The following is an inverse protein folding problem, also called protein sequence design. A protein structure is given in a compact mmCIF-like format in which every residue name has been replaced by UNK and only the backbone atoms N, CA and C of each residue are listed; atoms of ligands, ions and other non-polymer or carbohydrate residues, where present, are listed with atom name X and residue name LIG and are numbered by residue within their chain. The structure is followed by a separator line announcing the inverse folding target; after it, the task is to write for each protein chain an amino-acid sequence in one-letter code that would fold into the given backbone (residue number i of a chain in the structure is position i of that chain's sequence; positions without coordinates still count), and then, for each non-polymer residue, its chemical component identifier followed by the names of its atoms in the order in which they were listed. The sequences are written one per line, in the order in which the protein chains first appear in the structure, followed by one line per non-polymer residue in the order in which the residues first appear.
data_IF_419867238227
#
_entry.id   IF_419867238227
#
_cell.length_a   1.000
_cell.length_b   1.000
_cell.length_c   1.000
_cell.angle_alpha   90.00
_cell.angle_beta   90.00
_cell.angle_gamma   90.00
#
_symmetry.space_group_name_H-M   'P 1'
#
loop_
_entity.id
_entity.type
_entity.pdbx_description
1 polymer ?
#
# COMPACT_ATOMS: atom_id res chain seq x y z
N UNK A 1 -8.72 -8.26 26.60
CA UNK A 1 -9.16 -7.59 25.19
C UNK A 1 -8.72 -7.91 23.82
N UNK A 2 -9.34 -9.01 23.18
CA UNK A 2 -8.76 -9.50 22.02
C UNK A 2 -9.14 -8.12 20.60
N UNK A 3 -7.80 -8.22 20.50
CA UNK A 3 -7.50 -7.39 19.41
C UNK A 3 -7.63 -7.72 18.03
N UNK A 4 -9.11 -7.07 18.04
CA UNK A 4 -9.72 -7.05 16.65
C UNK A 4 -8.82 -6.40 15.42
N UNK A 5 -7.85 -7.82 15.22
CA UNK A 5 -7.34 -6.87 13.36
C UNK A 5 -8.14 -7.59 12.41
N UNK A 6 -7.95 -6.09 11.43
CA UNK A 6 -8.76 -6.16 10.07
C UNK A 6 -8.59 -6.73 9.32
N UNK A 7 -9.18 -7.72 8.16
CA UNK A 7 -8.58 -8.20 7.42
C UNK A 7 -8.27 -7.14 6.31
N UNK A 8 -7.14 -7.33 5.49
CA UNK A 8 -6.94 -6.68 4.12
C UNK A 8 -7.32 -6.93 3.18
N UNK A 9 -7.95 -6.68 2.04
CA UNK A 9 -8.31 -6.96 0.80
C UNK A 9 -7.40 -6.23 -0.31
N UNK A 10 -7.12 -6.72 -1.18
CA UNK A 10 -6.20 -5.98 -2.36
C UNK A 10 -7.26 -6.26 -3.65
N UNK A 11 -7.54 -5.00 -4.24
CA UNK A 11 -7.90 -5.03 -5.86
C UNK A 11 -6.55 -5.73 -6.92
N UNK A 12 -7.13 -6.86 -7.99
CA UNK A 12 -6.33 -7.49 -8.33
C UNK A 12 -5.40 -5.94 -9.42
N UNK A 13 -6.14 -4.76 -9.81
CA UNK A 13 -4.76 -3.63 -10.22
C UNK A 13 -4.15 -2.74 -9.37
N UNK A 14 -4.35 -3.17 -7.69
CA UNK A 14 -3.12 -2.93 -7.02
C UNK A 14 -1.80 -4.30 -6.98
N UNK A 15 -2.14 -5.21 -7.11
CA UNK A 15 -1.68 -6.25 -7.11
C UNK A 15 -0.07 -6.17 -8.03
N UNK A 16 -0.94 -5.75 -9.45
CA UNK A 16 -0.54 -5.48 -10.35
C UNK A 16 0.63 -4.25 -10.81
N UNK A 17 -0.07 -3.66 -10.03
CA UNK A 17 0.69 -1.99 -9.68
C UNK A 17 1.89 -2.65 -8.93
N UNK A 18 2.06 -3.29 -7.61
CA UNK A 18 3.06 -4.05 -6.84
C UNK A 18 4.32 -4.61 -7.65
N UNK A 19 4.04 -5.22 -8.46
CA UNK A 19 4.17 -6.21 -9.80
C UNK A 19 5.07 -5.50 -11.27
N UNK A 20 4.42 -4.63 -11.12
CA UNK A 20 5.64 -3.30 -12.30
C UNK A 20 5.84 -2.63 -11.50
N UNK A 21 6.02 -1.87 -10.39
CA UNK A 21 7.16 -1.27 -9.10
C UNK A 21 7.87 -2.28 -9.12
N UNK A 22 8.12 -3.20 -8.70
CA UNK A 22 8.95 -3.99 -8.82
C UNK A 22 9.82 -4.33 -10.13
N UNK A 23 9.47 -5.16 -10.85
CA UNK A 23 9.94 -5.15 -12.04
C UNK A 23 10.94 -4.04 -12.81
N UNK A 24 10.03 -2.70 -12.66
CA UNK A 24 10.61 -1.77 -13.33
C UNK A 24 11.92 -1.40 -12.58
N UNK A 25 11.39 -1.57 -11.34
CA UNK A 25 12.90 -1.16 -10.46
C UNK A 25 14.22 -2.28 -10.32
N UNK A 26 13.84 -3.72 -10.17
CA UNK A 26 14.63 -5.11 -10.50
C UNK A 26 15.38 -4.87 -11.87
N UNK A 27 14.32 -5.70 -12.83
CA UNK A 27 14.66 -5.58 -14.25
C UNK A 27 14.96 -4.40 -14.98
N UNK A 28 14.37 -3.46 -15.42
CA UNK A 28 14.78 -2.09 -16.18
C UNK A 28 15.39 -1.35 -15.42
N UNK A 29 15.58 -1.09 -14.22
CA UNK A 29 16.77 -0.24 -13.52
C UNK A 29 18.13 -0.82 -13.41
N UNK A 30 17.55 -2.04 -12.80
CA UNK A 30 19.00 -3.27 -12.20
C UNK A 30 19.36 -3.25 -10.99
N UNK A 31 18.20 -2.74 -10.33
CA UNK A 31 18.46 -2.40 -8.90
C UNK A 31 17.53 -2.91 -7.76
N UNK A 32 17.83 -4.20 -7.98
CA UNK A 32 16.95 -5.45 -7.31
C UNK A 32 16.77 -4.81 -6.21
N UNK A 33 17.97 -4.41 -5.25
CA UNK A 33 18.02 -4.16 -3.61
C UNK A 33 17.31 -3.20 -3.70
N UNK A 34 17.17 -2.00 -4.36
CA UNK A 34 16.21 -0.91 -3.86
C UNK A 34 14.54 -1.31 -4.39
N UNK A 35 14.24 -2.49 -5.23
CA UNK A 35 13.34 -2.56 -5.55
C UNK A 35 12.97 -3.41 -4.20
N UNK A 36 13.63 -4.21 -3.37
CA UNK A 36 13.43 -5.22 -1.70
C UNK A 36 12.65 -4.40 -1.46
N UNK A 37 13.65 -3.36 -1.10
CA UNK A 37 13.33 -2.29 0.05
C UNK A 37 12.49 -1.02 0.00
N UNK A 38 12.46 -0.83 -1.19
CA UNK A 38 10.91 -0.41 -1.79
C UNK A 38 9.53 -0.93 -1.40
N UNK A 39 9.33 -2.18 -1.91
CA UNK A 39 8.01 -3.38 -1.65
C UNK A 39 8.09 -3.24 -0.31
N UNK A 40 9.34 -3.98 0.61
CA UNK A 40 9.41 -3.72 2.00
C UNK A 40 8.85 -2.71 2.51
N UNK A 41 9.09 -1.53 2.27
CA UNK A 41 8.18 -0.35 2.75
C UNK A 41 6.90 -0.17 2.77
N UNK A 42 6.41 -0.65 1.39
CA UNK A 42 4.78 -0.11 1.31
C UNK A 42 4.26 -1.25 1.82
N UNK A 43 4.75 -2.65 2.05
CA UNK A 43 4.01 -3.98 3.02
C UNK A 43 3.92 -3.66 4.13
N UNK A 44 5.34 -2.66 4.75
CA UNK A 44 4.64 -2.76 6.39
C UNK A 44 3.81 -1.57 6.65
N UNK A 45 4.07 -0.24 5.51
CA UNK A 45 2.87 0.75 5.80
C UNK A 45 1.36 -0.06 5.65
N UNK A 46 1.09 -0.72 4.70
CA UNK A 46 0.01 -1.36 4.28
C UNK A 46 -0.12 -2.32 5.89
N UNK A 47 0.42 -3.11 6.07
CA UNK A 47 0.20 -4.49 7.23
C UNK A 47 -0.28 -3.72 8.51
N UNK A 48 0.14 -2.11 8.64
CA UNK A 48 -0.32 -1.59 10.09
C UNK A 48 -1.80 -0.99 9.79
N UNK A 49 -2.24 -1.12 8.61
CA UNK A 49 -3.53 -0.98 8.32
C UNK A 49 -4.69 -2.03 9.13
N UNK A 50 -3.83 -3.44 9.31
CA UNK A 50 -4.45 -4.07 10.47
C UNK A 50 -5.33 -3.84 11.72
N UNK A 51 -4.25 -3.11 12.40
CA UNK A 51 -4.49 -2.51 13.65
C UNK A 51 -4.90 -1.11 13.67
N UNK A 52 -4.30 -0.32 12.66
CA UNK A 52 -4.87 1.08 12.50
C UNK A 52 -5.20 1.74 11.02
N UNK A 53 -6.43 1.30 10.62
CA UNK A 53 -7.04 1.44 9.08
C UNK A 53 -7.75 3.19 9.13
N UNK A 54 -7.31 3.61 9.99
CA UNK A 54 -7.61 5.28 9.64
C UNK A 54 -6.14 6.76 10.01
N UNK A 55 -4.99 5.36 9.73
CA UNK A 55 -3.61 5.95 9.91
C UNK A 55 -2.86 7.17 8.87
N UNK A 56 -3.69 6.69 7.49
CA UNK A 56 -3.79 7.21 6.58
C UNK A 56 -4.18 8.98 6.16
N UNK A 57 -4.14 9.55 5.63
CA UNK A 57 -4.50 11.28 5.37
C UNK A 57 -5.31 10.71 4.66
N UNK A 58 -6.88 11.84 4.64
CA UNK A 58 -8.15 11.97 3.66
C UNK A 58 -7.13 12.18 2.44
N UNK A 59 -7.82 11.74 1.19
CA UNK A 59 -7.61 12.43 0.10
C UNK A 59 -8.20 13.83 -0.38
N UNK A 60 -7.33 14.75 -0.93
CA UNK A 60 -7.96 16.35 -1.50
C UNK A 60 -8.82 16.75 -1.86
N UNK A 61 -8.86 14.97 -3.52
CA UNK A 61 -10.02 15.22 -4.06
C UNK A 61 -11.41 15.24 -2.92
N UNK A 62 -11.94 16.20 -3.39
CA UNK A 62 -13.45 16.03 -2.50
C UNK A 62 -14.46 15.29 -2.83
N UNK A 63 -14.78 14.58 -4.26
CA UNK A 63 -15.72 13.48 -4.68
C UNK A 63 -15.02 12.08 -3.51
N UNK A 64 -13.47 11.96 -3.46
CA UNK A 64 -13.56 10.36 -3.06
C UNK A 64 -13.34 11.11 -1.72
N UNK A 65 -12.58 12.08 -1.19
CA UNK A 65 -13.17 12.06 0.30
C UNK A 65 -14.28 12.10 0.93
N UNK A 66 -15.20 12.19 0.57
CA UNK A 66 -16.38 12.18 0.88
C UNK A 66 -17.07 10.89 0.86
N UNK A 67 -16.25 10.06 0.05
CA UNK A 67 -16.48 8.37 0.06
C UNK A 67 -15.27 7.41 0.77
N UNK A 68 -14.71 8.44 1.82
CA UNK A 68 -13.51 8.18 2.91
C UNK A 68 -12.19 7.02 2.38
N UNK A 69 -11.99 7.79 0.94
CA UNK A 69 -10.53 7.50 0.51
C UNK A 69 -9.40 7.95 1.27
N UNK A 70 -8.70 7.79 1.31
CA UNK A 70 -7.45 7.57 2.22
C UNK A 70 -5.95 7.20 1.18
N UNK A 71 -4.85 8.15 1.54
CA UNK A 71 -3.55 7.78 1.21
C UNK A 71 -2.46 7.58 2.25
N UNK A 72 -1.84 6.39 2.14
CA UNK A 72 -0.34 6.01 3.16
C UNK A 72 0.27 6.77 2.97
#
# INVERSE_FOLDING_TARGET
MSKSSFHLKFTAVAYDDLEQIYSYISKKLLAETAADNLLGKIENSIMRLRDFPYSGSLVSDEPLKKRGYRKL
#
